data_IF_914376035177
#
_entry.id   IF_914376035177
#
_cell.length_a   1.000
_cell.length_b   1.000
_cell.length_c   1.000
_cell.angle_alpha   90.00
_cell.angle_beta   90.00
_cell.angle_gamma   90.00
#
_symmetry.space_group_name_H-M   'P 1'
#
loop_
_entity.id
_entity.type
_entity.pdbx_description
1 polymer ?
#
# COMPACT_ATOMS: atom_id res chain seq x y z
N UNK A 1 18.95 20.99 13.99
CA UNK A 1 18.19 19.78 14.42
C UNK A 1 19.36 18.52 13.45
N UNK A 2 19.99 17.81 14.25
CA UNK A 2 20.84 16.97 13.00
C UNK A 2 20.14 16.04 12.28
N UNK A 3 20.34 16.14 11.35
CA UNK A 3 20.43 14.92 10.18
C UNK A 3 20.11 13.70 10.23
N UNK A 4 20.95 13.10 11.47
CA UNK A 4 20.82 11.72 11.81
C UNK A 4 19.83 11.77 12.40
N UNK A 5 18.41 12.20 13.23
CA UNK A 5 17.56 11.90 13.98
C UNK A 5 16.59 12.42 12.75
N UNK A 6 16.48 12.90 11.39
CA UNK A 6 15.57 13.18 10.72
C UNK A 6 16.03 11.63 9.94
N UNK A 7 17.09 11.55 9.65
CA UNK A 7 17.14 9.59 9.02
C UNK A 7 16.62 8.72 9.71
N UNK A 8 17.02 8.83 11.14
CA UNK A 8 16.47 7.58 12.50
C UNK A 8 14.47 7.79 11.91
N UNK A 9 14.19 8.82 12.74
CA UNK A 9 12.07 8.94 12.15
C UNK A 9 12.06 8.83 10.83
N UNK A 10 12.29 9.21 9.78
CA UNK A 10 12.13 8.77 8.64
C UNK A 10 11.97 7.31 8.15
N UNK A 11 13.22 6.27 8.50
CA UNK A 11 12.94 4.97 8.60
C UNK A 11 12.38 4.48 9.40
N UNK A 12 11.82 4.71 10.33
CA UNK A 12 11.18 4.16 11.54
C UNK A 12 9.72 4.54 11.14
N UNK A 13 9.48 5.86 10.38
CA UNK A 13 7.96 6.08 10.00
C UNK A 13 7.54 5.34 8.46
N UNK A 14 8.55 4.84 7.71
CA UNK A 14 8.76 4.04 6.85
C UNK A 14 7.82 2.69 7.10
N UNK A 15 8.34 2.16 8.49
CA UNK A 15 8.38 0.54 8.70
C UNK A 15 6.81 0.93 8.99
N UNK A 16 6.01 1.60 9.95
CA UNK A 16 5.04 1.59 10.43
C UNK A 16 4.37 2.05 9.49
N UNK A 17 4.38 3.30 8.18
CA UNK A 17 3.66 3.09 7.30
C UNK A 17 3.59 2.00 6.38
N UNK A 18 4.48 1.50 6.19
CA UNK A 18 4.09 -0.01 5.75
C UNK A 18 3.09 -0.81 6.28
N UNK A 19 3.28 -1.15 7.74
CA UNK A 19 2.44 -2.09 8.20
C UNK A 19 1.31 -1.49 8.07
N UNK A 20 0.95 0.27 8.91
CA UNK A 20 -0.51 0.55 8.36
C UNK A 20 -1.41 0.60 7.01
N UNK A 21 -0.56 0.33 5.95
CA UNK A 21 -0.58 0.31 4.61
C UNK A 21 -1.26 -1.16 4.46
N UNK A 22 -0.29 -2.23 5.00
CA UNK A 22 -0.94 -3.45 4.86
C UNK A 22 -1.61 -3.69 5.56
N UNK A 23 -1.99 -2.86 6.84
CA UNK A 23 -3.52 -3.72 7.35
C UNK A 23 -4.37 -3.11 6.80
N UNK A 24 -4.58 -1.73 5.84
CA UNK A 24 -5.33 -1.04 5.40
C UNK A 24 -6.16 -2.16 4.09
N UNK A 25 -4.99 -2.28 3.68
CA UNK A 25 -5.46 -3.49 2.28
C UNK A 25 -6.47 -4.42 2.89
N UNK A 26 -5.74 -5.48 3.76
CA UNK A 26 -6.20 -6.15 4.49
C UNK A 26 -7.66 -6.19 4.79
N UNK A 27 -8.02 -4.81 5.31
CA UNK A 27 -9.44 -4.74 6.01
C UNK A 27 -10.11 -3.79 4.94
N UNK A 28 -9.43 -3.37 3.77
CA UNK A 28 -10.40 -2.96 2.05
C UNK A 28 -11.23 -4.68 1.85
N UNK A 29 -10.36 -5.45 1.86
CA UNK A 29 -10.73 -6.60 1.42
C UNK A 29 -11.49 -7.20 1.96
N UNK A 30 -11.45 -7.24 3.39
CA UNK A 30 -12.49 -7.53 4.49
C UNK A 30 -14.16 -6.94 4.55
N UNK A 31 -13.85 -5.57 3.92
CA UNK A 31 -15.16 -4.67 4.17
C UNK A 31 -16.25 -4.81 2.70
N UNK A 32 -14.82 -5.22 1.80
CA UNK A 32 -15.70 -5.46 -0.12
C UNK A 32 -16.27 -6.91 0.23
N UNK A 33 -15.61 -7.59 1.12
CA UNK A 33 -16.23 -9.49 1.53
C UNK A 33 -17.70 -8.97 2.22
N UNK A 34 -17.53 -8.07 3.10
CA UNK A 34 -18.69 -7.39 3.99
C UNK A 34 -19.82 -6.88 2.55
N UNK A 35 -19.49 -6.50 1.99
CA UNK A 35 -20.56 -5.51 1.16
C UNK A 35 -21.09 -6.88 -0.24
N UNK A 36 -20.08 -7.66 -0.05
CA UNK A 36 -21.04 -9.24 -0.79
C UNK A 36 -21.85 -10.26 -0.11
N UNK A 37 -21.09 -10.43 0.80
CA UNK A 37 -21.78 -11.26 2.05
C UNK A 37 -22.65 -11.11 2.81
N UNK A 38 -22.56 -9.59 3.35
CA UNK A 38 -23.59 -9.41 4.54
C UNK A 38 -24.43 -8.56 4.35
N UNK A 39 -23.58 -7.29 3.61
CA UNK A 39 -24.78 -6.05 3.31
C UNK A 39 -23.74 -5.04 2.65
N UNK A 40 -24.47 -5.04 1.10
CA UNK A 40 -24.74 -4.03 0.20
C UNK A 40 -24.05 -2.48 0.21
N UNK A 41 -24.85 -2.26 1.74
CA UNK A 41 -24.21 -0.54 1.99
C UNK A 41 -23.05 -0.59 2.65
N UNK A 42 -22.14 -1.57 2.75
CA UNK A 42 -20.97 -1.55 2.91
C UNK A 42 -20.26 -1.20 1.95
N UNK A 43 -20.56 -1.55 0.83
CA UNK A 43 -19.75 -0.57 -0.23
C UNK A 43 -19.18 0.74 -0.30
N UNK A 44 -20.01 1.75 0.55
CA UNK A 44 -20.10 3.13 0.89
C UNK A 44 -18.70 3.02 2.20
N UNK A 45 -18.41 2.01 3.11
CA UNK A 45 -17.65 2.01 3.77
C UNK A 45 -16.10 1.73 3.04
N UNK A 46 -16.50 0.80 2.26
CA UNK A 46 -15.05 0.20 1.07
C UNK A 46 -14.53 1.41 0.68
N UNK A 47 -15.41 2.41 -0.48
CA UNK A 47 -14.90 3.52 -1.11
C UNK A 47 -14.71 4.59 0.02
N UNK A 48 -15.48 4.98 0.46
CA UNK A 48 -14.80 5.72 1.32
C UNK A 48 -13.19 5.92 2.79
N UNK A 49 -12.97 4.41 2.77
CA UNK A 49 -11.67 3.96 3.17
C UNK A 49 -10.67 3.69 2.75
N UNK A 50 -10.91 3.61 1.09
CA UNK A 50 -9.53 3.81 0.21
C UNK A 50 -9.18 4.98 0.56
N UNK A 51 -9.89 6.20 0.21
CA UNK A 51 -9.37 7.71 -0.17
C UNK A 51 -8.12 7.83 1.04
N UNK A 52 -8.31 7.66 2.41
CA UNK A 52 -7.73 8.16 3.59
C UNK A 52 -6.43 7.25 3.34
N UNK A 53 -6.19 6.35 2.62
CA UNK A 53 -5.03 5.46 3.01
C UNK A 53 -4.24 5.03 1.23
N UNK A 54 -4.98 5.88 0.18
CA UNK A 54 -4.45 5.66 -1.12
C UNK A 54 -2.72 7.03 -1.39
N UNK A 55 -2.61 7.33 -0.76
CA UNK A 55 -1.40 8.22 -0.61
C UNK A 55 -0.50 7.69 0.33
N UNK A 56 -0.54 6.78 0.69
CA UNK A 56 0.34 6.12 1.86
C UNK A 56 1.64 5.27 1.00
N UNK A 57 1.60 5.01 -0.03
CA UNK A 57 2.37 4.13 -0.70
C UNK A 57 3.58 5.11 -0.92
N UNK A 58 3.21 6.20 -1.41
CA UNK A 58 4.17 7.87 -1.89
C UNK A 58 4.52 8.07 -0.53
N UNK A 59 3.81 8.47 0.07
CA UNK A 59 4.73 8.80 1.88
C UNK A 59 5.63 7.93 1.86
N UNK A 60 5.11 6.24 2.01
CA UNK A 60 6.36 5.66 2.38
C UNK A 60 7.90 5.98 0.81
N UNK A 61 7.62 6.07 -0.15
CA UNK A 61 8.75 6.40 -1.18
C UNK A 61 9.43 7.87 -0.51
N UNK A 62 8.52 8.51 -0.35
CA UNK A 62 9.42 10.03 0.61
C UNK A 62 10.21 9.50 1.34
N UNK A 63 9.79 8.80 2.68
CA UNK A 63 10.13 8.53 3.79
C UNK A 63 11.49 7.18 3.68
N UNK A 64 11.60 6.46 2.59
CA UNK A 64 12.47 6.05 2.25
C UNK A 64 13.95 6.71 1.08
N UNK A 65 13.70 7.59 0.55
CA UNK A 65 14.60 8.54 -0.08
C UNK A 65 15.02 9.83 1.00
N UNK A 66 14.57 10.27 2.07
CA UNK A 66 14.92 10.68 2.93
C UNK A 66 15.76 10.33 4.17
N UNK A 67 14.89 8.59 4.42
CA UNK A 67 16.22 7.84 4.85
C UNK A 67 17.14 7.55 4.38
N UNK A 68 17.29 7.48 3.56
CA UNK A 68 18.35 6.73 2.98
C UNK A 68 18.32 5.05 2.86
N UNK A 69 17.41 4.86 2.28
CA UNK A 69 16.82 3.40 2.14
C UNK A 69 17.25 3.18 0.87
N UNK A 70 17.05 1.80 0.23
CA UNK A 70 18.01 1.10 -0.87
C UNK A 70 16.82 1.46 -1.53
N UNK A 71 17.18 1.58 -2.70
CA UNK A 71 16.67 2.16 -4.19
C UNK A 71 15.71 0.88 -4.58
N UNK A 72 15.54 -0.18 -4.18
CA UNK A 72 15.07 -1.32 -4.12
C UNK A 72 13.50 -1.51 -3.50
N UNK A 73 13.52 -0.41 -2.22
CA UNK A 73 12.65 -0.21 -1.66
C UNK A 73 11.49 1.21 -1.98
N UNK A 74 12.74 2.26 -2.09
CA UNK A 74 11.80 3.36 -2.86
C UNK A 74 11.05 2.99 -4.11
N UNK A 75 11.78 1.97 -5.06
CA UNK A 75 10.94 1.08 -6.41
C UNK A 75 9.85 0.25 -6.47
N UNK A 76 10.03 -0.12 -4.73
CA UNK A 76 8.74 -0.55 -4.40
C UNK A 76 7.53 -0.07 -3.85
N UNK A 77 7.75 1.03 -3.00
CA UNK A 77 6.62 2.01 -2.70
C UNK A 77 6.33 2.78 -3.64
N UNK A 78 6.72 3.03 -4.90
CA UNK A 78 6.12 3.40 -5.82
C UNK A 78 5.25 2.97 -6.74
N UNK A 79 5.90 1.59 -6.94
CA UNK A 79 4.84 0.53 -7.57
C UNK A 79 3.92 0.15 -7.04
N UNK A 80 3.65 0.12 -6.03
CA UNK A 80 2.69 0.43 -4.82
C UNK A 80 1.63 1.06 -5.52
N UNK A 81 2.47 2.51 -5.06
CA UNK A 81 1.16 3.90 -5.34
C UNK A 81 0.67 3.52 -6.79
N UNK A 82 1.25 3.10 -8.41
CA UNK A 82 0.91 3.25 -9.54
C UNK A 82 -0.36 1.68 -9.18
N UNK A 83 -0.21 0.68 -8.71
CA UNK A 83 -1.24 -0.21 -8.44
C UNK A 83 -2.14 0.48 -7.80
N UNK A 84 -2.12 1.48 -6.49
CA UNK A 84 -3.50 2.14 -6.16
C UNK A 84 -3.80 3.21 -7.32
N UNK A 85 -3.38 3.54 -7.80
CA UNK A 85 -3.49 4.77 -9.42
C UNK A 85 -4.85 3.50 -10.04
N UNK A 86 -4.20 2.11 -10.01
CA UNK A 86 -5.12 0.94 -10.97
C UNK A 86 -6.26 0.74 -9.93
N UNK A 87 -6.02 0.65 -8.92
CA UNK A 87 -7.54 -0.05 -8.21
C UNK A 87 -8.55 0.76 -8.54
N UNK A 88 -7.95 2.37 -8.45
CA UNK A 88 -8.83 4.00 -8.56
C UNK A 88 -9.44 3.56 -10.18
N UNK A 89 -8.56 3.13 -10.93
CA UNK A 89 -8.70 3.19 -12.33
C UNK A 89 -9.64 2.13 -13.00
N UNK A 90 -9.37 1.12 -12.00
CA UNK A 90 -10.41 -0.51 -12.29
C UNK A 90 -11.57 -0.38 -11.87
N UNK A 91 -11.27 0.73 -10.65
CA UNK A 91 -12.98 1.13 -10.27
C UNK A 91 -13.81 1.82 -10.99
N UNK A 92 -13.59 3.16 -11.24
CA UNK A 92 -14.16 4.23 -12.01
C UNK A 92 -14.95 3.22 -13.65
N UNK A 93 -13.97 2.76 -14.54
CA UNK A 93 -13.73 2.07 -15.25
C UNK A 93 -15.00 0.72 -15.54
N UNK A 94 -15.68 0.30 -14.38
CA UNK A 94 -15.88 -1.38 -13.81
C UNK A 94 -17.31 -0.97 -14.51
N UNK A 95 -18.00 0.14 -14.80
CA UNK A 95 -19.24 -0.39 -15.87
C UNK A 95 -19.41 0.17 -16.94
N UNK A 96 -17.95 0.31 -17.76
CA UNK A 96 -17.57 0.42 -19.23
C UNK A 96 -17.35 -0.77 -19.31
N UNK A 97 -16.06 -1.46 -19.01
CA UNK A 97 -15.47 -2.42 -18.80
C UNK A 97 -15.43 -3.39 -18.42
N UNK A 98 -16.19 -4.61 -17.82
CA UNK A 98 -16.86 -5.51 -17.11
C UNK A 98 -15.59 -6.09 -16.69
N UNK A 99 -14.51 -6.59 -18.01
CA UNK A 99 -13.50 -7.42 -17.77
C UNK A 99 -12.24 -6.87 -16.70
N UNK A 100 -12.09 -4.97 -16.92
CA UNK A 100 -11.15 -4.17 -15.77
C UNK A 100 -11.40 -4.21 -14.40
N UNK A 101 -12.55 -4.62 -14.10
CA UNK A 101 -13.35 -4.87 -12.71
C UNK A 101 -12.68 -6.16 -12.14
N UNK A 102 -12.53 -6.98 -12.94
CA UNK A 102 -11.91 -8.24 -12.77
C UNK A 102 -10.68 -8.28 -12.21
N UNK A 103 -10.20 -7.49 -12.32
CA UNK A 103 -8.80 -7.41 -11.74
C UNK A 103 -8.71 -6.55 -10.56
N UNK A 104 -9.36 -5.81 -9.99
CA UNK A 104 -9.54 -5.14 -8.58
C UNK A 104 -8.88 -5.81 -8.07
N UNK A 105 -9.68 -7.31 -7.42
CA UNK A 105 -9.14 -7.83 -6.54
C UNK A 105 -7.92 -8.96 -6.68
N UNK A 106 -7.27 -8.77 -7.92
CA UNK A 106 -6.03 -9.68 -8.79
C UNK A 106 -5.16 -8.09 -8.03
N UNK A 107 -5.33 -6.88 -8.07
CA UNK A 107 -4.71 -5.84 -8.00
C UNK A 107 -4.28 -5.65 -6.82
N UNK A 108 -5.77 -5.91 -5.71
CA UNK A 108 -5.66 -5.95 -4.08
C UNK A 108 -4.66 -7.31 -3.30
N UNK A 109 -4.83 -8.21 -4.05
CA UNK A 109 -3.76 -9.11 -3.63
C UNK A 109 -2.55 -8.71 -3.73
N UNK A 110 -1.99 -8.05 -5.06
CA UNK A 110 -0.39 -7.72 -5.81
C UNK A 110 -0.07 -6.63 -4.35
N UNK A 111 -1.26 -5.39 -4.03
CA UNK A 111 -0.85 -4.54 -3.09
C UNK A 111 -0.62 -4.84 -1.84
N UNK A 112 -1.15 -6.16 -1.05
CA UNK A 112 -0.94 -6.73 -0.21
C UNK A 112 0.13 -7.67 0.07
N UNK A 113 0.66 -8.31 -0.70
CA UNK A 113 1.53 -9.25 -1.22
C UNK A 113 2.62 -8.15 -1.12
N UNK A 114 3.17 -7.39 -2.41
CA UNK A 114 4.06 -6.32 -2.32
C UNK A 114 4.65 -5.40 -0.87
N UNK A 115 3.28 -5.32 -0.22
CA UNK A 115 3.35 -4.21 1.62
C UNK A 115 3.87 -5.29 1.67
N UNK A 116 3.88 -6.58 2.91
CA UNK A 116 4.21 -7.55 3.07
C UNK A 116 5.41 -8.37 2.70
N UNK A 117 5.95 -8.05 1.57
CA UNK A 117 7.07 -8.60 0.84
C UNK A 117 8.38 -7.21 1.23
N UNK A 118 7.69 -6.13 1.63
CA UNK A 118 8.65 -5.11 1.54
C UNK A 118 9.12 -4.90 3.08
N UNK A 119 7.68 -5.76 4.02
CA UNK A 119 8.21 -5.78 5.20
C UNK A 119 9.46 -6.88 6.13
N UNK A 120 8.82 -7.74 5.60
CA UNK A 120 10.24 -9.30 5.20
C UNK A 120 11.71 -8.55 4.87
N UNK A 121 11.45 -7.78 3.47
CA UNK A 121 12.76 -7.66 3.57
C UNK A 121 13.68 -6.36 3.96
N UNK A 122 12.96 -5.72 4.52
CA UNK A 122 13.16 -4.68 5.70
C UNK A 122 13.74 -6.03 6.99
N UNK A 123 13.65 -6.71 7.59
CA UNK A 123 14.10 -7.80 8.57
C UNK A 123 15.11 -8.60 7.70
N UNK A 124 15.66 -8.87 7.12
CA UNK A 124 16.15 -9.04 5.88
C UNK A 124 17.92 -8.45 5.83
N UNK A 125 17.70 -7.45 5.96
CA UNK A 125 18.80 -6.43 5.57
C UNK A 125 19.72 -5.97 6.92
N UNK A 126 19.67 -7.37 7.88
CA UNK A 126 20.35 -6.89 8.89
C UNK A 126 21.73 -8.06 8.69
N UNK A 127 21.53 -8.81 7.81
CA UNK A 127 22.75 -9.71 7.13
C UNK A 127 23.75 -9.60 6.98
N UNK A 128 23.46 -8.65 5.60
CA UNK A 128 24.60 -8.06 4.73
C UNK A 128 25.04 -6.73 4.79
N UNK A 129 25.46 -6.78 5.81
CA UNK A 129 26.67 -5.44 5.97
C UNK A 129 27.38 -5.06 4.45
N UNK A 130 27.14 -4.09 3.79
CA UNK A 130 28.09 -3.46 2.57
C UNK A 130 28.17 -2.08 3.31
#
# INVERSE_FOLDING_TARGET
MNNINLVRVSRASFIVLTLIFSVSVALQVLIAGMALFVDPGSWAAHVSFARYFAFVPLIMAIMAWIGGLSRRLLRKSIGLFGMVIGMFLTAVFSSQIGFLSALHPVIALMLFWGSVDIIRSGKGSKIDGD
#
